data_IF_185893555359
#
_entry.id   IF_185893555359
#
_cell.length_a   1.000
_cell.length_b   1.000
_cell.length_c   1.000
_cell.angle_alpha   90.00
_cell.angle_beta   90.00
_cell.angle_gamma   90.00
#
_symmetry.space_group_name_H-M   'P 1'
#
loop_
_entity.id
_entity.type
_entity.pdbx_description
1 polymer ?
#
# COMPACT_ATOMS: atom_id res chain seq x y z
N UNK A 1 11.73 2.68 2.15
CA UNK A 1 12.25 2.16 0.76
C UNK A 1 11.29 0.83 0.43
N UNK A 2 10.42 0.63 -0.91
CA UNK A 2 9.97 -0.60 -1.52
C UNK A 2 10.55 -1.15 -2.40
N UNK A 3 11.28 -2.60 -2.26
CA UNK A 3 12.12 -3.23 -3.20
C UNK A 3 11.57 -3.69 -3.76
N UNK A 4 10.60 -4.83 -3.10
CA UNK A 4 10.20 -5.50 -4.19
C UNK A 4 7.98 -5.47 -3.71
N UNK A 5 7.78 -5.84 -5.12
CA UNK A 5 5.95 -5.72 -5.35
C UNK A 5 5.72 -7.15 -5.96
N UNK A 6 5.20 -7.94 -5.37
CA UNK A 6 4.27 -8.83 -6.03
C UNK A 6 3.07 -9.02 -6.15
N UNK A 7 1.91 -9.03 -6.81
CA UNK A 7 1.12 -9.39 -6.97
C UNK A 7 0.41 -10.53 -7.95
N UNK A 8 -0.71 -11.00 -7.25
CA UNK A 8 -1.29 -12.17 -7.54
C UNK A 8 -2.86 -12.19 -7.81
N UNK A 9 -3.39 -12.69 -9.11
CA UNK A 9 -5.09 -12.74 -8.99
C UNK A 9 -5.43 -10.95 -8.45
N UNK A 10 -5.14 -10.21 -9.13
CA UNK A 10 -5.36 -8.93 -8.89
C UNK A 10 -6.35 -7.88 -10.36
N UNK A 11 -7.38 -7.48 -10.07
CA UNK A 11 -7.91 -7.20 -11.47
C UNK A 11 -7.23 -8.14 -12.74
N UNK A 12 -6.61 -7.21 -13.59
CA UNK A 12 -5.92 -8.20 -15.05
C UNK A 12 -4.82 -8.51 -14.90
N UNK A 13 -4.26 -8.63 -13.97
CA UNK A 13 -3.19 -9.41 -13.60
C UNK A 13 -3.66 -10.78 -12.66
N UNK A 14 -2.91 -11.32 -13.30
CA UNK A 14 -2.37 -13.01 -12.83
C UNK A 14 -1.31 -13.03 -12.11
N UNK A 15 -0.36 -12.96 -12.60
CA UNK A 15 1.07 -12.85 -11.42
C UNK A 15 2.20 -11.64 -12.07
N UNK A 16 2.26 -10.67 -11.69
CA UNK A 16 3.18 -9.45 -11.90
C UNK A 16 4.66 -9.63 -10.42
N UNK A 17 5.74 -10.15 -10.72
CA UNK A 17 6.68 -9.71 -10.11
C UNK A 17 7.38 -8.38 -10.37
N UNK A 18 8.13 -7.05 -9.49
CA UNK A 18 8.88 -6.01 -9.62
C UNK A 18 9.68 -5.85 -8.54
N UNK A 19 11.07 -5.37 -9.11
CA UNK A 19 11.89 -5.37 -7.90
C UNK A 19 12.52 -3.81 -8.64
N UNK A 20 12.26 -2.75 -7.63
CA UNK A 20 12.35 -1.27 -7.42
C UNK A 20 14.04 -0.93 -7.41
N UNK A 21 14.97 -0.51 -7.84
CA UNK A 21 16.28 0.41 -7.52
C UNK A 21 16.51 1.10 -6.25
N UNK A 22 17.14 1.63 -5.40
CA UNK A 22 17.14 2.42 -4.18
C UNK A 22 17.14 3.68 -4.34
N UNK A 23 16.58 4.10 -5.51
CA UNK A 23 16.47 5.28 -6.36
C UNK A 23 15.11 5.93 -6.65
N UNK A 24 15.00 6.50 -7.15
CA UNK A 24 13.52 6.97 -8.01
C UNK A 24 13.36 6.73 -9.23
N UNK A 25 12.12 5.63 -8.94
CA UNK A 25 11.18 5.17 -10.11
C UNK A 25 10.43 5.79 -10.91
N UNK A 26 10.14 6.04 -12.21
CA UNK A 26 9.25 6.83 -12.53
C UNK A 26 8.81 5.61 -13.60
N UNK A 27 7.47 5.39 -13.33
CA UNK A 27 6.89 4.52 -14.03
C UNK A 27 5.34 5.31 -15.07
N UNK A 28 6.11 4.66 -16.08
CA UNK A 28 4.96 5.29 -17.18
C UNK A 28 4.57 4.39 -18.47
N UNK A 29 3.37 5.37 -18.61
CA UNK A 29 1.88 3.99 -19.35
C UNK A 29 1.02 4.82 -20.16
N UNK A 30 0.63 4.88 -21.17
CA UNK A 30 -0.48 5.53 -22.37
C UNK A 30 -1.35 5.21 -21.49
N UNK A 31 -2.04 4.33 -21.01
CA UNK A 31 -3.55 4.21 -20.01
C UNK A 31 -3.28 4.21 -18.77
N UNK A 32 -3.54 5.21 -18.08
CA UNK A 32 -4.08 5.34 -16.40
C UNK A 32 -4.55 4.13 -15.92
N UNK A 33 -4.39 2.79 -16.44
CA UNK A 33 -5.05 1.52 -16.01
C UNK A 33 -3.91 0.63 -15.76
N UNK A 34 -2.91 0.72 -15.47
CA UNK A 34 -1.34 -0.07 -15.21
C UNK A 34 -1.12 0.69 -13.76
N UNK A 35 -1.35 1.94 -14.10
CA UNK A 35 -0.95 2.92 -12.89
C UNK A 35 -1.83 2.80 -11.62
N UNK A 36 -3.37 3.07 -12.27
CA UNK A 36 -4.55 2.77 -11.29
C UNK A 36 -4.24 1.05 -10.39
N UNK A 37 -3.69 0.22 -10.75
CA UNK A 37 -3.66 -1.04 -10.63
C UNK A 37 -2.55 -1.23 -9.34
N UNK A 38 -1.55 -0.71 -9.61
CA UNK A 38 -0.53 -0.91 -8.94
C UNK A 38 -0.66 0.09 -7.50
N UNK A 39 -1.21 1.34 -7.67
CA UNK A 39 -1.65 2.30 -6.68
C UNK A 39 -2.82 1.22 -5.90
N UNK A 40 -3.88 0.63 -6.47
CA UNK A 40 -4.81 -0.33 -5.87
C UNK A 40 -3.57 -1.03 -4.84
N UNK A 41 -3.41 -1.82 -5.54
CA UNK A 41 -2.22 -2.77 -4.90
C UNK A 41 -1.31 -2.88 -3.68
N UNK A 42 -0.81 -1.26 -3.67
CA UNK A 42 -0.25 -0.62 -2.61
C UNK A 42 -1.07 -0.03 -1.63
N UNK A 43 -2.56 0.32 -2.30
CA UNK A 43 -3.47 0.88 -0.94
C UNK A 43 -4.19 -0.88 -0.24
N UNK A 44 -3.66 -1.91 -0.76
CA UNK A 44 -3.89 -2.66 0.08
C UNK A 44 -3.11 -3.18 1.00
N UNK A 45 -1.39 -2.74 0.39
CA UNK A 45 -0.12 -3.17 1.68
C UNK A 45 -0.99 -2.08 2.80
N UNK A 46 -1.41 -0.82 2.54
CA UNK A 46 -1.66 0.16 3.50
C UNK A 46 -2.85 -0.27 4.47
N UNK A 47 -3.89 -1.46 4.26
CA UNK A 47 -4.30 -1.35 5.25
C UNK A 47 -6.05 -0.91 4.55
N UNK A 48 -6.07 -0.70 3.56
CA UNK A 48 -7.56 0.02 2.97
C UNK A 48 -8.71 -1.38 2.59
N UNK A 49 -9.76 -0.99 2.54
CA UNK A 49 -10.84 -2.05 2.18
C UNK A 49 -10.55 -2.37 0.96
N UNK A 50 -11.01 -3.47 0.96
CA UNK A 50 -10.99 -4.88 -0.49
C UNK A 50 -12.26 -4.83 -0.70
N UNK A 51 -12.85 -4.73 -2.04
CA UNK A 51 -13.97 -5.02 -2.66
C UNK A 51 -13.53 -7.02 -3.25
N UNK A 52 -13.65 -7.73 -3.57
CA UNK A 52 -13.88 -8.66 -3.93
C UNK A 52 -13.98 -8.86 -4.97
N UNK A 53 -14.31 -8.05 -5.97
CA UNK A 53 -14.71 -7.54 -7.26
C UNK A 53 -13.19 -7.62 -7.63
N UNK A 54 -12.36 -7.00 -6.87
CA UNK A 54 -10.89 -7.34 -7.57
C UNK A 54 -10.08 -8.26 -8.12
N UNK A 55 -10.40 -9.37 -7.58
CA UNK A 55 -10.26 -10.60 -7.94
C UNK A 55 -10.82 -10.96 -9.23
N UNK A 56 -9.79 -11.64 -10.08
CA UNK A 56 -10.06 -12.32 -11.23
C UNK A 56 -10.57 -13.84 -11.32
N UNK A 57 -10.13 -14.29 -10.95
CA UNK A 57 -10.26 -15.69 -10.41
C UNK A 57 -10.92 -15.74 -9.18
N UNK A 58 -12.16 -16.26 -9.50
CA UNK A 58 -13.01 -16.52 -8.43
C UNK A 58 -12.98 -17.54 -7.49
N UNK A 59 -11.85 -18.56 -7.65
CA UNK A 59 -11.26 -19.57 -7.12
C UNK A 59 -9.80 -19.57 -6.50
N UNK A 60 -9.68 -18.48 -6.51
CA UNK A 60 -8.31 -18.54 -6.13
C UNK A 60 -8.07 -16.85 -5.29
N UNK A 61 -7.26 -17.13 -4.08
CA UNK A 61 -6.88 -15.93 -3.50
C UNK A 61 -6.36 -14.89 -4.20
N UNK A 62 -6.79 -13.81 -4.10
CA UNK A 62 -5.75 -12.71 -4.44
C UNK A 62 -4.77 -12.41 -3.38
N UNK A 63 -3.42 -12.35 -3.72
CA UNK A 63 -2.10 -12.00 -3.04
C UNK A 63 -1.48 -10.43 -3.63
N UNK A 64 -1.42 -9.74 -2.01
CA UNK A 64 -0.34 -8.82 -2.91
C UNK A 64 1.00 -8.39 -1.29
N UNK A 65 2.20 -8.53 -2.03
CA UNK A 65 2.88 -8.29 -1.19
C UNK A 65 4.37 -7.53 -1.17
N UNK A 66 4.66 -6.88 -0.74
CA UNK A 66 5.19 -5.47 -0.53
C UNK A 66 6.60 -5.89 0.11
N UNK A 67 8.17 -5.84 -0.23
CA UNK A 67 9.26 -5.63 0.92
C UNK A 67 9.55 -4.35 0.60
N UNK A 68 9.63 -3.95 1.95
CA UNK A 68 10.14 -2.17 2.29
C UNK A 68 11.67 -2.68 3.23
N UNK A 69 12.14 -1.33 3.06
CA UNK A 69 13.74 -1.33 3.95
C UNK A 69 13.04 0.36 4.58
N UNK A 70 13.37 0.00 5.77
CA UNK A 70 13.10 1.22 6.71
C UNK A 70 13.70 1.12 7.84
N UNK A 71 14.81 2.20 8.41
CA UNK A 71 15.60 2.45 9.58
C UNK A 71 16.74 1.10 9.79
N UNK A 72 17.35 0.37 8.07
CA UNK A 72 18.22 -0.44 8.48
C UNK A 72 17.19 -2.03 8.78
N UNK A 73 16.03 -2.21 9.02
CA UNK A 73 15.33 -3.16 8.99
C UNK A 73 14.22 -3.27 7.81
N UNK A 74 14.07 -4.66 7.12
CA UNK A 74 13.67 -5.33 6.36
C UNK A 74 11.92 -5.64 6.92
N UNK A 75 10.94 -5.70 5.78
CA UNK A 75 9.26 -5.73 6.49
C UNK A 75 9.09 -6.20 4.83
N UNK A 76 8.37 -7.36 5.30
CA UNK A 76 7.37 -8.00 4.38
C UNK A 76 6.23 -8.14 5.01
N UNK A 77 5.11 -7.12 4.21
CA UNK A 77 3.72 -6.91 4.40
C UNK A 77 3.02 -8.11 3.10
N UNK A 78 2.19 -8.52 3.67
CA UNK A 78 1.20 -9.55 2.32
C UNK A 78 -0.05 -9.36 2.75
N UNK A 79 -0.84 -8.97 1.91
CA UNK A 79 -2.51 -9.07 2.23
C UNK A 79 -2.92 -10.35 1.50
N UNK A 80 -3.39 -11.13 2.06
CA UNK A 80 -4.07 -12.30 1.55
C UNK A 80 -5.55 -11.99 1.35
N UNK A 81 -6.58 -12.13 0.05
CA UNK A 81 -8.03 -12.06 0.08
C UNK A 81 -8.72 -12.89 -0.85
N UNK A 82 -9.46 -13.79 -0.08
CA UNK A 82 -10.28 -14.61 -0.47
C UNK A 82 -11.36 -14.17 -1.25
N UNK A 83 -11.67 -15.08 -2.32
CA UNK A 83 -12.79 -14.94 -3.00
C UNK A 83 -14.33 -14.25 -1.86
N UNK A 84 -14.73 -15.04 -0.68
CA UNK A 84 -15.46 -14.75 0.17
C UNK A 84 -15.40 -13.46 0.45
N UNK A 85 -14.15 -12.70 0.47
CA UNK A 85 -14.53 -11.02 0.92
C UNK A 85 -13.41 -10.93 2.33
N UNK A 86 -13.09 -12.02 2.64
CA UNK A 86 -12.03 -12.44 3.99
C UNK A 86 -10.80 -11.80 3.39
N UNK A 87 -10.36 -11.06 4.37
CA UNK A 87 -8.63 -10.66 4.20
C UNK A 87 -7.97 -10.90 5.49
N UNK A 88 -7.02 -10.97 5.22
CA UNK A 88 -5.93 -11.54 6.32
C UNK A 88 -4.99 -10.84 5.56
N UNK A 89 -4.06 -10.42 6.73
CA UNK A 89 -2.49 -8.98 7.00
C UNK A 89 -1.64 -10.32 7.19
N UNK A 90 -0.44 -10.07 6.99
CA UNK A 90 1.02 -10.48 7.49
C UNK A 90 2.01 -9.55 7.42
N UNK A 91 2.81 -9.59 8.69
CA UNK A 91 4.17 -8.63 8.76
C UNK A 91 5.46 -9.74 8.95
N UNK A 92 5.84 -9.97 7.98
CA UNK A 92 7.49 -10.64 8.43
C UNK A 92 6.56 -12.19 8.93
N UNK A 93 5.60 -12.85 7.90
CA UNK A 93 4.94 -14.22 8.15
C UNK A 93 3.93 -14.40 9.53
N UNK A 94 3.75 -13.41 10.21
CA UNK A 94 3.32 -13.13 11.40
C UNK A 94 1.65 -12.58 10.52
N UNK A 95 0.97 -13.05 11.62
CA UNK A 95 -0.21 -12.51 10.78
C UNK A 95 -0.32 -11.20 11.73
N UNK A 96 -1.46 -9.99 11.56
CA UNK A 96 -1.52 -8.87 11.89
C UNK A 96 -2.80 -8.40 11.83
N UNK A 97 -3.35 -7.61 12.63
CA UNK A 97 -4.59 -6.82 12.78
C UNK A 97 -4.70 -5.54 11.50
N UNK A 98 -5.76 -5.79 10.77
CA UNK A 98 -5.79 -4.30 9.80
C UNK A 98 -5.06 -3.09 9.94
N UNK A 99 -5.55 -2.83 11.81
CA UNK A 99 -5.13 -1.63 12.56
C UNK A 99 -3.48 -1.28 12.64
N UNK A 100 -2.94 -2.22 13.15
CA UNK A 100 -1.31 -2.63 13.35
C UNK A 100 -0.80 -2.22 11.68
N UNK A 101 -1.48 -3.01 11.04
CA UNK A 101 -0.93 -3.09 9.31
C UNK A 101 -1.19 -1.14 9.21
N UNK A 102 -2.32 -0.25 9.58
CA UNK A 102 -2.17 0.83 8.65
C UNK A 102 -0.99 2.09 9.32
N UNK A 103 -1.03 1.55 10.41
CA UNK A 103 0.28 2.43 11.50
C UNK A 103 1.16 1.87 11.29
N UNK A 104 1.76 0.44 10.50
CA UNK A 104 3.04 0.40 9.96
C UNK A 104 3.58 0.99 8.96
N UNK A 105 2.44 0.88 8.01
CA UNK A 105 2.53 1.10 6.49
C UNK A 105 2.41 2.54 6.45
N UNK A 106 1.91 3.29 7.39
CA UNK A 106 1.86 5.01 7.18
C UNK A 106 3.47 5.38 7.41
N UNK A 107 4.29 4.73 8.25
CA UNK A 107 5.44 4.87 8.56
C UNK A 107 6.60 4.44 7.17
N UNK A 108 5.77 3.37 6.59
CA UNK A 108 6.47 2.54 5.24
C UNK A 108 6.48 3.38 4.27
N UNK A 109 5.00 3.56 3.61
CA UNK A 109 4.42 4.12 2.43
C UNK A 109 4.11 5.88 2.52
N UNK A 110 4.72 6.69 1.65
CA UNK A 110 3.06 7.68 1.60
C UNK A 110 3.33 7.90 0.15
N UNK A 111 1.76 7.61 -0.24
CA UNK A 111 1.02 7.75 -1.33
C UNK A 111 0.48 9.22 -1.80
N UNK A 112 0.76 9.78 -2.71
CA UNK A 112 0.37 11.21 -3.11
C UNK A 112 -0.49 11.03 -4.25
N UNK A 113 -1.84 10.71 -4.53
CA UNK A 113 -2.59 10.65 -5.80
C UNK A 113 -3.32 12.03 -5.65
N UNK A 114 -3.97 12.35 -7.20
CA UNK A 114 -4.74 13.36 -7.39
C UNK A 114 -5.63 13.66 -6.97
N UNK A 115 -6.63 12.83 -6.11
CA UNK A 115 -7.64 12.75 -5.22
C UNK A 115 -7.53 12.68 -3.97
N UNK A 116 -5.85 12.96 -3.62
CA UNK A 116 -6.34 13.22 -2.15
C UNK A 116 -6.22 14.60 -1.66
N UNK A 117 -7.10 15.07 -2.06
CA UNK A 117 -8.22 16.39 -1.55
C UNK A 117 -8.47 16.17 -0.16
N UNK A 118 -8.54 14.67 0.38
CA UNK A 118 -9.32 13.98 1.65
C UNK A 118 -8.47 14.30 2.71
N UNK A 119 -7.34 14.26 2.32
CA UNK A 119 -6.42 14.23 3.62
C UNK A 119 -6.08 15.65 3.96
N UNK A 120 -5.74 16.38 2.83
CA UNK A 120 -5.72 18.06 3.22
C UNK A 120 -7.26 18.51 3.62
N UNK A 121 -8.10 17.90 3.72
CA UNK A 121 -9.61 18.15 4.40
C UNK A 121 -9.55 17.97 6.09
N UNK A 122 -8.65 17.10 6.38
CA UNK A 122 -8.34 16.73 7.82
C UNK A 122 -7.60 17.53 8.55
N UNK A 123 -8.57 18.44 9.53
CA UNK A 123 -8.01 19.66 10.06
C UNK A 123 -6.35 19.40 10.86
N UNK A 124 -6.78 18.14 11.42
CA UNK A 124 -5.58 17.41 12.33
C UNK A 124 -4.18 17.09 11.65
N UNK A 125 -4.64 16.84 10.13
CA UNK A 125 -3.04 16.64 9.62
C UNK A 125 -3.03 17.90 8.79
N UNK A 126 -3.44 18.91 8.73
CA UNK A 126 -2.93 20.16 8.70
C UNK A 126 -2.31 20.95 9.87
N UNK A 127 -2.82 21.06 10.71
CA UNK A 127 -2.29 21.25 12.15
C UNK A 127 -0.47 19.99 12.04
N UNK A 128 -1.12 18.62 12.06
CA UNK A 128 0.65 18.75 12.54
C UNK A 128 1.22 18.77 11.31
N UNK A 129 1.02 18.89 10.10
CA UNK A 129 1.76 19.49 9.11
C UNK A 129 2.73 21.40 9.22
N UNK A 130 1.29 21.87 9.92
CA UNK A 130 2.15 22.93 10.08
C UNK A 130 3.16 23.64 11.15
N UNK A 131 2.82 22.26 11.91
CA UNK A 131 3.64 22.21 13.29
C UNK A 131 4.89 21.65 13.17
N UNK A 132 4.69 20.71 11.80
CA UNK A 132 6.58 20.06 11.58
C UNK A 132 7.00 21.38 10.65
N UNK A 133 6.36 21.91 10.01
CA UNK A 133 6.72 22.81 9.30
C UNK A 133 7.48 23.88 9.70
N UNK A 134 6.52 24.43 10.81
CA UNK A 134 7.13 25.58 11.94
C UNK A 134 8.38 25.29 12.76
N UNK A 135 8.77 23.89 13.12
CA UNK A 135 9.30 23.67 14.01
C UNK A 135 8.43 23.70 15.31
N UNK A 136 7.57 23.93 15.87
CA UNK A 136 6.61 24.81 16.97
C UNK A 136 6.02 23.22 17.70
N UNK A 137 6.64 22.22 17.49
CA UNK A 137 6.38 20.70 18.21
C UNK A 137 6.72 21.04 19.70
N UNK A 138 6.98 21.90 20.24
CA UNK A 138 7.05 22.43 21.62
C UNK A 138 6.70 23.73 22.06
N UNK A 139 5.21 23.63 22.02
CA UNK A 139 4.26 24.49 22.83
C UNK A 139 3.68 23.63 24.01
#
# INVERSE_FOLDING_TARGET
>A
MLSRLSICNYALIEALESRFPEHLVIITGETGAGKSILLGALSLLMGQKVDASVISDKEKNCVVEGEFFYEGESYIIRRVIAPSGRSRSFVNDEPVTVDYLKELSSKLIDVHTQNQHLMLSDYQYQLELLDSYCSNGKL
#
